data_IF_825669001319
#
_entry.id   IF_825669001319
#
_cell.length_a   1.000
_cell.length_b   1.000
_cell.length_c   1.000
_cell.angle_alpha   90.00
_cell.angle_beta   90.00
_cell.angle_gamma   90.00
#
_symmetry.space_group_name_H-M   'P 1'
#
loop_
_entity.id
_entity.type
_entity.pdbx_description
1 polymer ?
#
# COMPACT_ATOMS: atom_id res chain seq x y z
N UNK A 1 -4.84 -1.81 -3.51
CA UNK A 1 -5.82 -1.17 -3.03
C UNK A 1 -6.91 -0.44 -4.08
N UNK A 2 -7.36 0.67 -3.40
CA UNK A 2 -8.13 1.31 -3.87
C UNK A 2 -7.28 1.97 -5.26
N UNK A 3 -6.17 2.15 -5.42
CA UNK A 3 -5.33 2.98 -6.07
C UNK A 3 -4.91 2.02 -7.69
N UNK A 4 -5.18 0.53 -7.07
CA UNK A 4 -5.28 -0.52 -8.17
C UNK A 4 -5.63 0.22 -9.80
N UNK A 5 -6.90 0.60 -9.97
CA UNK A 5 -7.23 0.63 -10.87
C UNK A 5 -6.30 2.26 -11.81
N UNK A 6 -5.97 3.21 -10.96
CA UNK A 6 -5.18 4.13 -11.04
C UNK A 6 -3.99 3.48 -11.52
N UNK A 7 -3.26 2.79 -10.93
CA UNK A 7 -1.53 2.33 -11.27
C UNK A 7 -1.58 1.80 -12.89
N UNK A 8 -2.65 0.99 -13.02
CA UNK A 8 -3.18 0.24 -14.35
C UNK A 8 -3.48 1.02 -15.22
N UNK A 9 -4.04 2.02 -15.00
CA UNK A 9 -4.82 2.80 -15.77
C UNK A 9 -4.15 3.48 -17.25
N UNK A 10 -2.78 3.64 -17.08
CA UNK A 10 -2.42 3.76 -18.53
C UNK A 10 -2.29 3.03 -19.44
N UNK A 11 -2.58 1.33 -18.95
CA UNK A 11 -2.99 0.19 -19.80
C UNK A 11 -4.46 0.08 -19.76
N UNK A 12 -5.15 0.94 -19.28
CA UNK A 12 -6.87 0.81 -19.69
C UNK A 12 -7.17 1.44 -21.26
N UNK A 13 -7.93 0.33 -21.63
CA UNK A 13 -8.92 0.89 -22.88
C UNK A 13 -9.42 2.07 -22.82
N UNK A 14 -10.04 2.15 -21.45
CA UNK A 14 -10.66 3.88 -21.50
C UNK A 14 -10.89 4.09 -20.66
N UNK A 15 -10.02 5.98 -20.13
CA UNK A 15 -9.26 6.18 -18.89
C UNK A 15 -10.75 6.66 -17.82
N UNK A 16 -12.51 6.91 -19.01
CA UNK A 16 -13.23 7.09 -18.26
C UNK A 16 -13.84 5.61 -17.11
N UNK A 17 -13.46 4.57 -17.49
CA UNK A 17 -13.75 3.59 -16.87
C UNK A 17 -13.27 3.38 -15.66
N UNK A 18 -11.69 3.40 -15.56
CA UNK A 18 -10.77 3.70 -14.25
C UNK A 18 -11.62 4.53 -12.92
N UNK A 19 -12.27 5.13 -13.00
CA UNK A 19 -12.71 6.07 -11.80
C UNK A 19 -14.68 5.17 -11.42
N UNK A 20 -14.95 4.79 -12.20
CA UNK A 20 -16.05 4.20 -11.70
C UNK A 20 -15.96 2.66 -11.13
N UNK A 21 -14.66 1.86 -11.72
CA UNK A 21 -14.01 0.93 -11.48
C UNK A 21 -13.33 0.87 -9.93
N UNK A 22 -13.20 1.82 -9.78
CA UNK A 22 -12.65 2.00 -8.48
C UNK A 22 -13.61 2.45 -7.53
N UNK A 23 -14.76 2.86 -7.94
CA UNK A 23 -15.75 3.46 -7.15
C UNK A 23 -16.73 2.59 -6.65
N UNK A 24 -17.02 1.38 -8.08
CA UNK A 24 -17.72 0.26 -7.50
C UNK A 24 -16.84 -0.77 -7.15
N UNK A 25 -15.59 -1.17 -6.91
CA UNK A 25 -14.45 -1.67 -6.26
C UNK A 25 -15.15 -1.17 -4.43
N UNK A 26 -14.64 -0.35 -4.42
CA UNK A 26 -14.71 0.75 -3.10
C UNK A 26 -16.42 0.45 -2.32
N UNK A 27 -17.17 0.48 -2.65
CA UNK A 27 -18.79 0.02 -2.68
C UNK A 27 -19.09 -1.62 -2.47
N UNK A 28 -18.75 -1.86 -3.55
CA UNK A 28 -18.80 -3.38 -3.58
C UNK A 28 -18.10 -4.22 -2.25
N UNK A 29 -16.75 -3.72 -1.88
CA UNK A 29 -15.93 -4.20 -1.20
C UNK A 29 -16.31 -3.89 0.25
N UNK A 30 -16.78 -2.75 0.44
CA UNK A 30 -17.65 -2.20 1.56
C UNK A 30 -18.73 -3.24 2.31
N UNK A 31 -20.36 -2.87 1.12
CA UNK A 31 -20.96 -4.13 1.20
C UNK A 31 -20.87 -5.27 1.20
N UNK A 32 -19.68 -6.03 1.17
CA UNK A 32 -19.02 -7.19 1.42
C UNK A 32 -18.33 -7.47 3.14
N UNK A 33 -17.34 -6.19 3.17
CA UNK A 33 -17.10 -6.18 4.56
C UNK A 33 -18.41 -5.86 5.50
N UNK A 34 -19.26 -5.51 5.60
CA UNK A 34 -20.52 -4.43 6.02
C UNK A 34 -21.40 -6.13 6.62
N UNK A 35 -21.68 -6.77 5.20
CA UNK A 35 -22.19 -7.99 5.66
C UNK A 35 -21.46 -9.46 6.24
N UNK A 36 -20.28 -9.61 5.63
CA UNK A 36 -19.72 -10.59 6.55
C UNK A 36 -19.38 -10.21 8.28
N UNK A 37 -18.77 -8.93 8.44
CA UNK A 37 -19.34 -8.23 9.72
C UNK A 37 -20.45 -8.35 10.80
N UNK A 38 -21.71 -7.77 10.12
CA UNK A 38 -22.63 -7.90 10.60
C UNK A 38 -23.20 -9.62 10.62
N UNK A 39 -23.68 -10.01 9.24
CA UNK A 39 -23.93 -11.82 9.52
C UNK A 39 -23.21 -12.68 10.29
N UNK A 40 -21.59 -12.56 10.17
CA UNK A 40 -21.14 -13.64 11.56
C UNK A 40 -21.57 -12.96 13.00
N UNK A 41 -21.96 -12.00 13.38
CA UNK A 41 -22.38 -11.47 14.65
C UNK A 41 -23.88 -12.17 14.61
N UNK A 42 -24.75 -12.41 13.80
CA UNK A 42 -26.09 -13.30 14.34
C UNK A 42 -25.87 -14.76 14.11
N UNK A 43 -24.79 -15.42 13.47
CA UNK A 43 -24.77 -16.61 13.60
C UNK A 43 -23.96 -17.26 14.67
N UNK A 44 -22.66 -16.89 15.54
CA UNK A 44 -22.05 -16.81 16.60
C UNK A 44 -22.48 -15.72 17.56
N UNK A 45 -22.03 -15.94 19.22
CA UNK A 45 -21.98 -15.13 19.75
C UNK A 45 -20.38 -14.32 19.78
N UNK A 46 -20.63 -13.35 20.42
CA UNK A 46 -19.14 -12.48 20.45
C UNK A 46 -18.27 -12.83 21.03
N UNK A 47 -18.24 -13.70 22.19
CA UNK A 47 -16.75 -13.84 23.39
C UNK A 47 -16.67 -15.00 22.06
N UNK A 48 -17.50 -15.69 21.76
CA UNK A 48 -17.34 -17.07 21.12
C UNK A 48 -16.47 -16.52 19.14
N UNK A 49 -17.06 -15.55 18.63
CA UNK A 49 -16.15 -14.95 17.69
C UNK A 49 -14.67 -14.84 17.50
N UNK A 50 -14.42 -13.85 18.80
CA UNK A 50 -13.29 -13.23 19.33
C UNK A 50 -12.38 -14.41 19.79
N UNK A 51 -12.91 -15.67 19.72
CA UNK A 51 -12.24 -16.87 19.93
C UNK A 51 -11.21 -17.45 19.06
N UNK A 52 -12.61 -17.66 17.73
CA UNK A 52 -12.05 -18.02 16.70
C UNK A 52 -10.66 -17.99 15.91
N UNK A 53 -9.68 -18.52 15.73
CA UNK A 53 -8.60 -18.66 14.98
C UNK A 53 -8.61 -17.65 13.45
N UNK A 54 -7.90 -17.01 12.87
CA UNK A 54 -7.93 -16.41 12.04
C UNK A 54 -7.70 -17.26 10.64
N UNK A 55 -8.21 -17.57 9.61
CA UNK A 55 -9.37 -17.01 9.17
C UNK A 55 -10.80 -16.93 9.60
N UNK A 56 -11.16 -16.34 10.09
CA UNK A 56 -12.40 -17.16 11.06
C UNK A 56 -13.66 -17.10 10.41
N UNK A 57 -13.88 -16.51 9.49
CA UNK A 57 -15.03 -17.28 8.28
C UNK A 57 -14.89 -18.65 8.03
N UNK A 58 -13.69 -19.53 8.17
CA UNK A 58 -13.67 -20.90 8.01
C UNK A 58 -14.21 -21.15 9.19
N UNK A 59 -14.12 -21.37 10.43
CA UNK A 59 -14.45 -21.92 11.82
C UNK A 59 -16.05 -21.72 11.59
N UNK A 60 -16.58 -20.25 11.16
CA UNK A 60 -18.51 -19.75 10.88
C UNK A 60 -18.93 -20.56 9.58
N UNK A 61 -18.06 -21.02 8.75
CA UNK A 61 -18.68 -22.02 7.68
C UNK A 61 -19.26 -23.39 8.04
N UNK A 62 -17.87 -23.89 9.15
CA UNK A 62 -18.19 -24.98 9.55
C UNK A 62 -19.30 -25.18 10.75
N UNK A 63 -19.63 -23.80 11.47
CA UNK A 63 -20.63 -23.94 12.18
C UNK A 63 -22.16 -24.29 11.38
N UNK A 64 -22.40 -23.26 10.13
CA UNK A 64 -23.02 -23.34 9.10
C UNK A 64 -23.43 -24.70 8.86
N UNK A 65 -22.38 -25.26 8.08
CA UNK A 65 -22.55 -26.27 6.87
C UNK A 65 -21.67 -27.42 7.55
N UNK A 66 -21.46 -27.64 8.46
CA UNK A 66 -20.10 -28.95 8.31
C UNK A 66 -18.70 -28.87 8.14
N UNK A 67 -18.55 -30.10 7.90
CA UNK A 67 -16.76 -29.88 7.74
C UNK A 67 -16.41 -28.83 5.43
N UNK A 68 -17.81 -29.36 5.51
CA UNK A 68 -17.58 -28.62 3.50
C UNK A 68 -17.30 -27.23 3.81
N UNK A 69 -17.40 -26.81 4.90
CA UNK A 69 -17.47 -24.86 4.83
C UNK A 69 -16.14 -24.68 5.01
N UNK A 70 -15.04 -25.36 5.66
CA UNK A 70 -13.82 -25.16 5.74
C UNK A 70 -12.76 -25.25 4.30
N UNK A 71 -13.41 -26.57 3.79
CA UNK A 71 -13.10 -26.53 2.29
C UNK A 71 -13.09 -25.84 1.60
N UNK A 72 -14.25 -25.29 1.50
CA UNK A 72 -15.17 -23.96 0.88
C UNK A 72 -13.92 -22.79 0.84
N UNK A 73 -13.88 -22.28 2.20
CA UNK A 73 -13.71 -21.09 2.39
C UNK A 73 -11.59 -21.23 2.15
N UNK A 74 -10.92 -22.38 2.59
CA UNK A 74 -10.07 -22.44 2.06
C UNK A 74 -9.67 -22.60 0.55
N UNK A 75 -10.24 -22.95 0.07
CA UNK A 75 -10.40 -23.01 -1.81
C UNK A 75 -10.62 -21.79 -1.99
N UNK A 76 -11.42 -20.72 -1.37
CA UNK A 76 -11.99 -19.72 -2.22
C UNK A 76 -10.70 -19.02 -1.66
N UNK A 77 -10.11 -18.80 -0.45
CA UNK A 77 -8.83 -18.18 -0.31
C UNK A 77 -7.49 -18.36 -0.57
N UNK A 78 -7.20 -19.39 -1.27
CA UNK A 78 -6.25 -20.08 -2.37
C UNK A 78 -6.28 -18.89 -3.28
N UNK A 79 -7.66 -19.13 -4.19
CA UNK A 79 -7.98 -18.60 -5.71
C UNK A 79 -7.31 -16.60 -4.92
N UNK A 80 -8.23 -16.56 -3.73
CA UNK A 80 -8.30 -14.95 -3.92
C UNK A 80 -6.58 -14.23 -3.24
N UNK A 81 -6.04 -15.29 -2.58
CA UNK A 81 -4.40 -14.81 -2.17
C UNK A 81 -3.61 -14.94 -3.95
N UNK A 82 -4.27 -15.90 -4.50
CA UNK A 82 -3.13 -15.96 -5.54
C UNK A 82 -3.40 -14.64 -6.76
N UNK A 83 -4.60 -14.36 -6.98
CA UNK A 83 -5.28 -13.39 -7.30
C UNK A 83 -4.45 -11.70 -7.49
N UNK A 84 -4.82 -11.97 -5.73
CA UNK A 84 -4.36 -10.68 -5.01
C UNK A 84 -2.62 -10.23 -5.16
N UNK A 85 -1.74 -11.06 -5.18
CA UNK A 85 -0.42 -11.56 -5.06
C UNK A 85 0.11 -11.57 -6.60
N UNK A 86 -0.79 -11.73 -7.93
CA UNK A 86 -0.51 -11.13 -8.97
C UNK A 86 -1.08 -9.80 -9.25
N UNK A 87 -2.22 -9.35 -8.77
CA UNK A 87 -2.27 -8.07 -8.74
C UNK A 87 -1.16 -6.81 -8.07
N UNK A 88 -0.88 -6.99 -7.14
CA UNK A 88 0.10 -6.42 -5.96
C UNK A 88 1.45 -6.56 -7.10
N UNK A 89 1.82 -7.66 -7.14
CA UNK A 89 3.01 -8.06 -7.86
C UNK A 89 2.96 -6.68 -9.14
N UNK A 90 2.40 -7.09 -9.71
CA UNK A 90 1.96 -5.50 -11.26
C UNK A 90 2.15 -4.46 -10.66
N UNK A 91 1.11 -4.17 -9.86
CA UNK A 91 1.55 -2.65 -9.22
C UNK A 91 2.52 -2.55 -9.03
N UNK A 92 3.63 -3.19 -7.95
CA UNK A 92 4.87 -2.96 -7.32
C UNK A 92 5.64 -2.71 -8.24
N UNK A 93 5.57 -3.32 -9.33
CA UNK A 93 6.54 -3.09 -10.80
C UNK A 93 6.01 -1.81 -11.60
N UNK A 94 4.75 -1.37 -12.00
CA UNK A 94 4.30 -0.18 -12.52
C UNK A 94 4.93 1.27 -11.91
N UNK A 95 4.83 0.79 -10.30
CA UNK A 95 5.23 2.13 -9.76
C UNK A 95 6.66 2.86 -9.72
N UNK A 96 7.88 1.59 -9.55
CA UNK A 96 9.10 2.53 -9.79
C UNK A 96 9.30 2.75 -11.49
N UNK A 97 8.93 2.02 -12.38
CA UNK A 97 8.58 2.08 -13.82
C UNK A 97 8.38 3.59 -14.68
N UNK A 98 6.86 3.82 -13.72
CA UNK A 98 6.40 5.22 -14.39
C UNK A 98 7.04 6.02 -13.43
N UNK A 99 7.58 5.85 -11.89
CA UNK A 99 8.67 7.09 -11.50
C UNK A 99 9.62 7.13 -12.80
N UNK A 100 10.45 6.11 -12.74
CA UNK A 100 11.30 6.29 -13.60
C UNK A 100 11.15 7.43 -15.18
N UNK A 101 9.95 6.89 -15.92
CA UNK A 101 9.41 7.39 -16.99
C UNK A 101 9.44 9.29 -16.74
N UNK A 102 9.05 9.28 -15.51
CA UNK A 102 8.86 11.10 -14.84
C UNK A 102 10.01 11.20 -14.40
N UNK A 103 10.89 10.43 -14.68
CA UNK A 103 12.40 11.07 -14.16
C UNK A 103 12.67 11.38 -12.91
N UNK A 104 11.91 10.77 -11.97
CA UNK A 104 12.09 10.64 -10.48
C UNK A 104 12.43 9.43 -9.92
N UNK A 105 13.07 8.29 -10.79
CA UNK A 105 13.58 7.05 -10.87
C UNK A 105 14.51 6.81 -11.04
N UNK A 106 15.70 6.06 -10.59
CA UNK A 106 16.72 5.75 -12.17
C UNK A 106 16.26 5.38 -13.41
N UNK A 107 17.28 5.67 -14.36
CA UNK A 107 17.13 5.22 -16.03
C UNK A 107 16.90 3.90 -16.26
N UNK A 108 17.44 2.87 -15.22
CA UNK A 108 17.57 1.57 -15.39
C UNK A 108 16.03 1.00 -15.23
N UNK A 109 14.95 1.48 -14.83
CA UNK A 109 13.71 0.84 -14.10
C UNK A 109 12.27 1.47 -15.26
N UNK A 110 13.63 2.51 -16.15
CA UNK A 110 12.26 2.60 -17.58
C UNK A 110 12.34 1.94 -18.55
N UNK A 111 13.27 1.20 -18.52
CA UNK A 111 13.14 -0.17 -19.30
C UNK A 111 12.33 -1.20 -19.36
N UNK A 112 11.64 -1.65 -20.52
CA UNK A 112 10.86 -3.12 -20.20
C UNK A 112 11.87 -3.82 -21.15
N UNK A 113 11.39 -4.85 -20.93
CA UNK A 113 12.04 -6.33 -21.62
C UNK A 113 10.90 -6.71 -23.04
N UNK A 114 11.59 -7.68 -24.31
CA UNK A 114 10.92 -8.05 -25.07
C UNK A 114 9.32 -8.04 -24.78
N UNK A 115 8.58 -8.57 -23.82
CA UNK A 115 7.19 -8.61 -23.91
C UNK A 115 6.69 -7.12 -23.02
N UNK A 116 7.00 -6.18 -23.06
CA UNK A 116 6.81 -4.39 -22.42
C UNK A 116 6.59 -4.92 -21.00
N UNK A 117 7.28 -5.66 -20.12
CA UNK A 117 7.60 -5.72 -19.05
C UNK A 117 8.45 -5.45 -18.26
N UNK A 118 8.08 -4.53 -17.31
CA UNK A 118 9.64 -3.45 -16.43
C UNK A 118 10.54 -4.39 -15.41
N UNK A 119 11.17 -5.17 -16.00
CA UNK A 119 12.14 -6.40 -15.56
C UNK A 119 13.06 -5.75 -14.57
N UNK A 120 13.48 -4.71 -14.53
CA UNK A 120 14.16 -3.88 -13.42
C UNK A 120 13.51 -3.59 -12.26
N UNK A 121 12.32 -3.30 -12.43
CA UNK A 121 11.22 -2.84 -11.15
C UNK A 121 11.02 -4.61 -10.84
N UNK A 122 10.57 -5.50 -11.35
CA UNK A 122 10.28 -6.87 -11.05
C UNK A 122 11.37 -7.22 -10.08
N UNK A 123 12.61 -7.53 -10.48
CA UNK A 123 13.79 -8.01 -9.71
C UNK A 123 13.98 -6.77 -8.52
N UNK A 124 14.06 -5.90 -8.76
CA UNK A 124 13.86 -4.79 -7.26
C UNK A 124 12.81 -5.27 -6.37
N UNK A 125 11.56 -5.22 -6.31
CA UNK A 125 10.60 -5.55 -5.63
C UNK A 125 10.96 -7.10 -5.24
N UNK A 126 11.65 -8.03 -5.97
CA UNK A 126 11.25 -9.53 -5.57
C UNK A 126 12.34 -9.43 -4.56
N UNK A 127 14.07 -8.70 -4.69
CA UNK A 127 14.98 -9.08 -3.99
C UNK A 127 14.43 -7.66 -2.74
N UNK A 128 13.66 -6.58 -2.48
CA UNK A 128 13.34 -6.66 -1.25
C UNK A 128 12.35 -7.25 -0.58
N UNK A 129 11.50 -8.00 -1.71
CA UNK A 129 10.58 -8.93 -0.55
C UNK A 129 11.41 -10.11 -0.07
N UNK A 130 12.27 -10.53 -0.72
CA UNK A 130 13.38 -12.01 0.19
C UNK A 130 14.18 -10.97 1.20
N UNK A 131 15.13 -9.88 1.24
CA UNK A 131 15.32 -9.53 1.97
C UNK A 131 14.38 -9.21 3.33
N UNK A 132 13.00 -9.01 3.01
CA UNK A 132 12.32 -8.84 4.05
C UNK A 132 12.22 -10.28 4.94
N UNK A 133 12.19 -11.10 4.01
CA UNK A 133 11.21 -12.63 4.48
C UNK A 133 12.92 -12.93 5.51
N UNK A 134 13.92 -12.56 4.51
CA UNK A 134 15.26 -13.46 5.59
C UNK A 134 15.42 -12.65 6.97
N UNK A 135 15.07 -10.93 6.89
CA UNK A 135 14.62 -10.30 8.21
C UNK A 135 13.98 -10.53 9.00
N UNK A 136 12.96 -11.01 8.53
CA UNK A 136 11.84 -11.43 9.78
C UNK A 136 12.73 -12.92 10.23
N UNK A 137 12.66 -14.19 9.15
CA UNK A 137 13.58 -15.14 9.59
C UNK A 137 14.48 -14.96 10.79
N UNK A 138 15.81 -14.07 10.78
CA UNK A 138 16.14 -13.72 11.84
C UNK A 138 16.47 -12.88 12.81
N UNK A 139 15.27 -12.30 12.83
CA UNK A 139 14.89 -11.50 13.75
C UNK A 139 13.60 -11.96 15.16
N UNK A 140 13.08 -13.12 14.57
CA UNK A 140 12.33 -13.96 14.91
C UNK A 140 10.71 -12.94 14.93
N UNK A 141 10.63 -11.52 14.20
CA UNK A 141 8.94 -11.13 14.56
C UNK A 141 8.41 -12.07 13.73
N UNK A 142 7.19 -11.56 13.91
CA UNK A 142 5.86 -11.94 13.45
C UNK A 142 5.38 -11.46 12.29
N UNK A 143 4.83 -12.06 11.39
CA UNK A 143 3.70 -11.66 10.29
C UNK A 143 2.96 -10.31 10.40
N UNK A 144 2.57 -10.20 11.69
CA UNK A 144 1.74 -8.93 12.36
C UNK A 144 3.07 -7.78 11.71
N UNK A 145 3.65 -7.85 12.12
CA UNK A 145 4.81 -6.64 12.33
C UNK A 145 5.03 -6.38 11.07
N UNK A 146 5.38 -7.29 10.21
CA UNK A 146 5.09 -6.50 8.80
C UNK A 146 3.89 -6.14 7.75
N UNK A 147 2.73 -6.62 8.41
CA UNK A 147 1.36 -6.44 8.13
C UNK A 147 1.60 -4.56 8.45
N UNK A 148 2.16 -4.68 9.94
CA UNK A 148 1.69 -3.32 10.51
C UNK A 148 2.82 -2.24 9.56
N UNK A 149 3.51 -2.25 9.61
CA UNK A 149 5.18 -1.63 8.94
C UNK A 149 4.24 -1.16 7.55
N UNK A 150 3.83 -2.21 6.76
CA UNK A 150 3.27 -1.53 5.58
C UNK A 150 1.84 -1.12 5.00
N UNK A 151 1.21 -1.40 6.58
CA UNK A 151 -0.37 -0.60 6.45
C UNK A 151 0.27 0.38 6.53
N UNK A 152 1.16 0.66 7.24
CA UNK A 152 1.55 2.62 7.87
C UNK A 152 1.98 3.13 6.93
N UNK A 153 2.97 2.74 5.72
CA UNK A 153 3.46 3.33 4.59
C UNK A 153 3.17 4.00 3.43
N UNK A 154 1.79 2.86 3.87
CA UNK A 154 0.03 3.47 2.88
C UNK A 154 -0.42 4.72 2.98
N UNK A 155 -0.44 5.39 4.20
CA UNK A 155 -1.08 6.10 4.52
C UNK A 155 -0.45 7.73 4.10
N UNK A 156 0.87 8.19 4.51
CA UNK A 156 1.95 8.80 3.68
C UNK A 156 1.45 8.94 2.44
N UNK A 157 1.29 8.13 1.79
CA UNK A 157 1.05 9.07 0.19
C UNK A 157 -0.52 8.87 0.09
N UNK A 158 -1.55 8.13 0.72
CA UNK A 158 -2.97 8.73 0.62
C UNK A 158 -3.25 10.14 1.36
N UNK A 159 -2.24 10.67 2.16
CA UNK A 159 -2.45 11.89 2.64
C UNK A 159 -1.87 13.07 1.57
N UNK A 160 -0.90 12.67 1.15
CA UNK A 160 -0.30 13.64 -0.30
C UNK A 160 -0.78 13.58 -1.26
N UNK A 161 -1.84 12.35 -1.37
CA UNK A 161 -2.41 12.58 -2.71
C UNK A 161 -3.81 13.40 -2.37
N UNK A 162 -4.45 13.04 -1.30
CA UNK A 162 -5.54 14.01 -0.55
C UNK A 162 -5.17 16.00 -1.12
N UNK A 163 -4.09 15.58 -0.04
CA UNK A 163 -3.36 17.80 0.04
C UNK A 163 -2.94 18.24 -1.67
N UNK A 164 -2.62 16.83 -2.53
CA UNK A 164 -2.32 17.48 -3.91
C UNK A 164 -3.88 17.53 -4.95
N UNK A 165 -4.83 17.01 -4.38
CA UNK A 165 -5.99 17.59 -4.74
C UNK A 165 -6.44 18.64 -4.52
N UNK A 166 -6.60 18.97 -2.92
CA UNK A 166 -6.57 20.18 -2.86
C UNK A 166 -5.95 21.42 -3.50
N UNK A 167 -4.56 21.53 -3.34
CA UNK A 167 -3.74 21.90 -3.98
C UNK A 167 -4.16 22.29 -5.40
N UNK A 168 -4.58 21.61 -6.24
CA UNK A 168 -4.55 21.56 -8.11
C UNK A 168 -6.50 22.20 -8.20
N UNK A 169 -7.45 21.49 -6.48
CA UNK A 169 -8.73 21.29 -6.92
C UNK A 169 -9.29 23.52 -7.48
N UNK A 170 -10.05 23.56 -8.97
CA UNK A 170 -10.21 24.59 -8.78
C UNK A 170 -12.00 25.00 -8.69
N UNK A 171 -12.98 23.52 -8.72
CA UNK A 171 -14.16 23.43 -8.54
C UNK A 171 -14.58 23.54 -6.88
N UNK A 172 -15.28 24.08 -6.37
CA UNK A 172 -15.81 23.56 -5.31
C UNK A 172 -16.30 22.62 -4.49
N UNK A 173 -16.96 21.36 -5.25
CA UNK A 173 -16.90 20.01 -4.95
C UNK A 173 -15.52 19.10 -4.75
N UNK A 174 -14.76 19.50 -5.75
CA UNK A 174 -13.37 18.79 -5.66
C UNK A 174 -12.52 19.41 -4.68
N UNK A 175 -12.35 20.92 -3.90
CA UNK A 175 -12.46 21.20 -2.81
C UNK A 175 -13.06 20.99 -1.76
N UNK A 176 -14.31 20.67 -1.56
CA UNK A 176 -14.70 19.21 -0.24
C UNK A 176 -14.11 18.44 -0.47
N UNK A 177 -14.08 17.22 -0.97
CA UNK A 177 -13.52 16.45 -1.33
C UNK A 177 -12.15 16.22 -0.73
N UNK A 178 -11.41 16.94 -1.22
CA UNK A 178 -9.59 17.37 -1.09
C UNK A 178 -9.43 17.34 0.67
N UNK A 179 -10.41 18.53 1.33
CA UNK A 179 -10.36 18.99 2.28
C UNK A 179 -11.05 17.51 3.36
N UNK A 180 -11.94 16.90 3.15
CA UNK A 180 -12.22 15.46 3.44
C UNK A 180 -11.54 14.90 3.50
N UNK A 181 -10.74 14.25 1.91
CA UNK A 181 -9.78 13.20 1.95
C UNK A 181 -8.20 14.11 2.95
N UNK A 182 -8.11 15.35 3.05
CA UNK A 182 -6.53 15.33 4.36
C UNK A 182 -7.64 15.37 5.56
N UNK A 183 -8.49 16.03 6.18
CA UNK A 183 -8.81 15.55 7.39
C UNK A 183 -9.11 14.07 7.74
N UNK A 184 -9.38 13.42 7.06
CA UNK A 184 -9.32 11.79 7.15
C UNK A 184 -8.07 11.10 6.74
N UNK A 185 -7.09 11.36 6.06
CA UNK A 185 -5.46 11.25 5.85
C UNK A 185 -4.96 11.58 7.79
N UNK A 186 -5.11 13.25 7.95
CA UNK A 186 -4.36 12.72 8.86
C UNK A 186 -4.83 12.40 9.82
N UNK A 187 -5.92 12.19 10.34
CA UNK A 187 -7.02 11.49 11.35
C UNK A 187 -6.54 9.70 10.90
N UNK A 188 -6.24 9.28 9.94
CA UNK A 188 -5.44 7.98 10.20
C UNK A 188 -4.20 7.78 10.88
N UNK A 189 -3.49 8.55 10.13
CA UNK A 189 -2.14 8.96 10.70
C UNK A 189 -1.68 8.90 11.75
N UNK A 190 -2.77 10.00 13.28
CA UNK A 190 -2.65 10.05 14.04
C UNK A 190 -3.47 8.54 15.00
N UNK A 191 -4.78 7.81 14.19
CA UNK A 191 -4.90 6.39 14.71
C UNK A 191 -3.87 5.42 14.37
N UNK A 192 -2.96 4.99 13.82
CA UNK A 192 -2.41 4.29 13.16
C UNK A 192 -0.78 4.41 14.86
N UNK A 193 -0.83 5.10 15.60
CA UNK A 193 -0.17 6.03 15.84
C UNK A 193 1.38 6.06 15.58
N UNK A 194 1.83 7.38 16.12
CA UNK A 194 3.19 8.20 15.76
C UNK A 194 4.51 7.14 15.94
N UNK A 195 3.86 6.39 16.36
CA UNK A 195 5.36 5.60 17.01
C UNK A 195 5.65 4.39 15.57
N UNK A 196 4.18 3.93 15.49
CA UNK A 196 4.62 2.83 14.03
C UNK A 196 5.02 3.52 12.75
N UNK A 197 4.25 5.12 12.73
CA UNK A 197 4.92 6.08 11.94
C UNK A 197 6.26 6.15 11.29
N UNK A 198 6.61 6.25 12.95
CA UNK A 198 7.93 6.29 12.87
C UNK A 198 9.37 5.11 12.07
N UNK A 199 9.11 4.26 12.50
CA UNK A 199 9.30 2.99 11.89
C UNK A 199 9.26 3.12 10.33
N UNK A 200 7.82 3.26 9.48
CA UNK A 200 8.23 3.44 8.53
C UNK A 200 8.90 4.44 7.90
N UNK A 201 9.03 5.07 8.67
CA UNK A 201 10.12 6.51 8.11
C UNK A 201 11.33 5.72 7.74
N UNK A 202 12.06 4.35 8.40
CA UNK A 202 13.27 4.01 8.53
C UNK A 202 13.31 3.49 6.79
N UNK A 203 12.10 2.90 6.19
CA UNK A 203 11.99 2.46 4.64
C UNK A 203 12.01 3.53 4.00
N UNK A 204 11.38 4.63 4.56
CA UNK A 204 11.37 5.97 3.46
C UNK A 204 12.85 6.33 3.35
N UNK A 205 13.94 6.24 4.46
CA UNK A 205 15.34 7.29 3.80
C UNK A 205 15.99 6.21 3.19
N UNK A 206 16.05 4.71 2.56
CA UNK A 206 16.59 4.24 1.41
C UNK A 206 16.22 4.58 0.10
N UNK A 207 14.54 4.77 0.06
CA UNK A 207 13.84 5.53 -0.92
C UNK A 207 14.38 6.71 -1.34
N UNK A 208 14.66 7.52 -0.37
CA UNK A 208 15.19 9.12 -0.49
C UNK A 208 16.56 8.68 -1.06
N UNK A 209 17.55 7.81 -0.41
CA UNK A 209 19.06 8.12 -1.39
C UNK A 209 18.80 7.53 -2.80
N UNK A 210 17.47 6.55 -3.08
CA UNK A 210 17.83 6.22 -4.58
C UNK A 210 17.06 7.53 -5.53
N UNK A 211 16.12 8.24 -4.66
CA UNK A 211 15.50 9.60 -5.33
C UNK A 211 16.67 10.59 -5.55
N UNK A 212 17.58 10.83 -4.44
CA UNK A 212 18.83 11.39 -4.83
C UNK A 212 20.09 11.33 -5.72
N UNK A 213 20.15 9.42 -6.12
CA UNK A 213 20.85 9.01 -7.37
C UNK A 213 20.33 9.27 -8.50
N UNK A 214 18.69 8.88 -8.44
CA UNK A 214 18.20 9.50 -9.55
C UNK A 214 18.24 10.89 -10.44
N UNK A 215 17.82 11.59 -9.47
CA UNK A 215 17.73 12.70 -10.19
C UNK A 215 19.53 13.36 -10.19
N UNK A 216 20.42 12.92 -10.09
CA UNK A 216 22.06 12.88 -10.08
C UNK A 216 21.97 12.08 -11.90
N UNK A 217 21.09 11.26 -11.53
CA UNK A 217 21.00 10.04 -13.56
C UNK A 217 20.47 11.32 -14.36
N UNK A 218 19.24 12.08 -14.25
CA UNK A 218 19.13 12.42 -14.99
C UNK A 218 19.55 14.27 -15.14
N UNK A 219 20.25 14.97 -16.37
CA UNK A 219 20.45 15.87 -16.37
C UNK A 219 19.83 16.73 -16.38
N UNK A 220 18.92 17.34 -14.94
CA UNK A 220 18.09 18.48 -15.12
C UNK A 220 18.90 19.09 -13.95
N UNK A 221 19.49 20.65 -14.04
CA UNK A 221 20.18 21.39 -13.04
C UNK A 221 19.50 22.38 -12.41
N UNK A 222 18.82 21.46 -11.42
CA UNK A 222 17.95 21.80 -10.60
C UNK A 222 18.29 21.78 -9.09
N UNK A 223 19.35 22.24 -8.20
CA UNK A 223 19.31 22.67 -6.93
C UNK A 223 18.29 22.07 -6.24
N UNK A 224 18.80 21.04 -5.18
CA UNK A 224 17.33 20.84 -4.31
C UNK A 224 16.69 22.32 -3.87
N UNK A 225 15.40 22.68 -3.58
CA UNK A 225 14.86 23.84 -3.13
C UNK A 225 14.99 23.54 -1.50
N UNK A 226 15.52 24.96 -0.70
CA UNK A 226 15.95 25.18 0.77
C UNK A 226 14.74 23.72 1.37
N UNK A 227 13.08 24.12 0.91
CA UNK A 227 12.12 23.22 1.38
C UNK A 227 11.97 21.43 1.32
N UNK A 228 12.65 21.53 0.13
CA UNK A 228 13.69 19.97 0.07
C UNK A 228 14.17 19.58 0.74
N UNK A 229 15.34 19.90 0.70
CA UNK A 229 16.26 20.08 1.59
C UNK A 229 15.91 20.15 3.52
N UNK A 230 15.41 20.93 3.71
CA UNK A 230 14.77 21.11 5.12
C UNK A 230 14.07 20.14 5.16
N UNK A 231 12.49 19.08 4.34
CA UNK A 231 12.10 18.27 4.76
C UNK A 231 12.45 16.99 4.57
N UNK A 232 13.83 16.51 3.89
CA UNK A 232 15.08 15.62 3.60
C UNK A 232 15.52 15.60 5.07
N UNK A 233 15.94 16.70 5.11
CA UNK A 233 17.25 16.76 6.61
C UNK A 233 15.90 16.01 8.08
N UNK A 234 14.76 16.48 7.74
CA UNK A 234 13.31 16.19 8.88
C UNK A 234 13.33 14.50 9.05
N UNK A 235 13.03 14.32 8.14
CA UNK A 235 13.08 13.18 7.85
C UNK A 235 14.38 12.26 8.26
N UNK A 236 15.52 12.42 7.67
CA UNK A 236 16.67 11.66 8.43
C UNK A 236 16.74 11.75 9.32
N UNK A 237 16.26 12.47 10.33
CA UNK A 237 16.45 13.62 11.43
C UNK A 237 15.35 12.08 12.50
N UNK A 238 14.35 12.32 11.78
CA UNK A 238 13.26 11.55 12.32
C UNK A 238 13.48 9.89 12.42
N UNK A 239 14.37 9.66 11.33
CA UNK A 239 14.55 7.85 11.13
C UNK A 239 15.65 8.11 12.32
N UNK A 240 16.75 8.29 12.64
CA UNK A 240 17.64 8.21 14.13
C UNK A 240 16.44 7.58 15.33
N UNK A 241 16.18 8.16 15.99
CA UNK A 241 14.89 7.82 17.22
C UNK A 241 14.20 6.54 16.29
N UNK A 242 13.82 6.32 15.08
CA UNK A 242 12.84 4.97 14.71
C UNK A 242 13.99 3.58 14.85
N UNK A 243 15.10 3.94 14.69
CA UNK A 243 16.21 2.41 14.66
C UNK A 243 16.55 1.87 15.90
N UNK A 244 16.74 3.33 16.77
CA UNK A 244 16.99 3.03 18.41
C UNK A 244 15.88 2.06 19.19
N UNK A 245 14.71 2.43 18.20
CA UNK A 245 13.17 1.64 18.82
C UNK A 245 13.25 0.01 18.43
N UNK A 246 13.97 -0.10 17.25
CA UNK A 246 14.29 -1.38 16.09
C UNK A 246 14.49 -2.82 16.87
N UNK A 247 15.49 -1.65 17.42
CA UNK A 247 16.87 -2.75 19.02
C UNK A 247 16.47 -2.81 20.12
#
# INVERSE_FOLDING_TARGET
GVEGAVVVSARARNKRDVGKATLLAVLSALGVYLLVTLLSLGVVARPELAEIRNPSMAGLMVEMMGPWGEIIIAAGLIVSVCGAYLSWTIMAAEVPFLAATHKAFPRIFARQNAQAAPSASLWLTNICVQICLVLIWLTGSDYNTLLTIASEMILVPYFLVGAFLLKIATRPLHKAVGVGACIYGLWLLYASGPMHLLLSVVLYAPGLLVFLYARKTHTHDNVLNRQEMVLIGMLLIASVPATWMLV
#
